data_IF_199693144323
#
_entry.id   IF_199693144323
#
_cell.length_a   1.000
_cell.length_b   1.000
_cell.length_c   1.000
_cell.angle_alpha   90.00
_cell.angle_beta   90.00
_cell.angle_gamma   90.00
#
_symmetry.space_group_name_H-M   'P 1'
#
loop_
_entity.id
_entity.type
_entity.pdbx_description
1 polymer ?
#
# COMPACT_ATOMS: atom_id res chain seq x y z
N UNK A 1 -10.08 -5.03 -3.11
CA UNK A 1 -10.51 -4.56 -1.88
C UNK A 1 -11.28 -3.26 -2.75
N UNK A 2 -12.68 -3.08 -2.25
CA UNK A 2 -13.40 -1.76 -2.62
C UNK A 2 -12.53 -0.29 -1.74
N UNK A 3 -12.73 0.65 -2.59
CA UNK A 3 -12.24 2.40 -1.80
C UNK A 3 -13.22 2.55 -0.57
N UNK A 4 -15.18 1.81 -0.52
CA UNK A 4 -15.35 2.28 0.57
C UNK A 4 -15.12 1.32 1.51
N UNK A 5 -14.63 0.33 1.36
CA UNK A 5 -14.03 -0.65 2.45
C UNK A 5 -12.90 -0.29 3.05
N UNK A 6 -12.27 0.39 2.38
CA UNK A 6 -10.83 1.02 2.64
C UNK A 6 -11.00 1.92 3.98
N UNK A 7 -12.05 3.20 3.48
CA UNK A 7 -12.17 4.36 3.91
C UNK A 7 -13.03 3.98 5.04
N UNK A 8 -13.84 2.87 5.31
CA UNK A 8 -14.75 2.34 6.23
C UNK A 8 -13.44 1.80 7.44
N UNK A 9 -12.88 0.56 6.97
CA UNK A 9 -11.26 0.45 8.02
C UNK A 9 -10.43 1.49 8.35
N UNK A 10 -10.50 2.60 7.75
CA UNK A 10 -9.20 3.40 8.27
C UNK A 10 -10.42 4.52 9.35
N UNK A 11 -11.70 4.59 9.31
CA UNK A 11 -12.74 5.36 10.04
C UNK A 11 -13.33 4.07 11.50
N UNK A 12 -13.11 2.89 11.30
CA UNK A 12 -12.88 2.31 12.76
C UNK A 12 -11.82 2.41 13.31
N UNK A 13 -10.66 2.50 12.90
CA UNK A 13 -9.45 2.39 13.38
C UNK A 13 -9.54 3.99 14.65
N UNK A 14 -10.50 4.44 14.59
CA UNK A 14 -10.46 6.07 15.29
C UNK A 14 -9.49 7.22 14.59
N UNK A 15 -8.59 6.58 13.20
CA UNK A 15 -7.58 7.52 12.90
C UNK A 15 -8.11 8.70 11.82
N UNK A 16 -8.68 9.89 12.66
CA UNK A 16 -9.03 11.18 11.67
C UNK A 16 -7.94 11.14 10.72
N UNK A 17 -7.13 10.12 10.11
CA UNK A 17 -6.05 10.27 9.60
C UNK A 17 -6.83 10.96 8.47
N UNK A 18 -7.58 10.38 7.34
CA UNK A 18 -7.92 10.36 5.90
C UNK A 18 -9.51 10.90 5.98
N UNK A 19 -9.21 11.80 5.18
CA UNK A 19 -11.01 12.96 5.16
C UNK A 19 -11.12 12.97 3.79
N UNK A 20 -12.68 12.80 2.92
CA UNK A 20 -13.32 12.67 1.68
C UNK A 20 -12.89 14.34 1.44
N UNK A 21 -12.10 14.80 0.25
CA UNK A 21 -12.43 16.22 -0.07
C UNK A 21 -13.40 16.27 -1.55
N UNK A 22 -13.14 15.39 -2.31
CA UNK A 22 -13.98 14.91 -3.29
C UNK A 22 -14.13 13.49 -3.50
N UNK A 23 -15.44 13.24 -3.86
CA UNK A 23 -16.20 11.95 -4.43
C UNK A 23 -16.86 11.84 -5.37
N UNK A 24 -16.41 11.32 -6.69
CA UNK A 24 -17.44 11.33 -8.05
C UNK A 24 -18.49 10.30 -7.93
N UNK A 25 -19.23 9.39 -6.42
CA UNK A 25 -20.05 8.22 -6.41
C UNK A 25 -19.38 7.08 -6.72
N UNK A 26 -17.93 7.16 -6.90
CA UNK A 26 -17.23 5.87 -7.25
C UNK A 26 -16.53 4.78 -6.64
N UNK A 27 -17.20 5.13 -5.32
CA UNK A 27 -16.19 4.43 -4.14
C UNK A 27 -16.39 2.81 -4.20
N UNK A 28 -17.10 2.49 -5.18
CA UNK A 28 -16.96 0.76 -5.86
C UNK A 28 -15.97 0.65 -6.66
N UNK A 29 -14.98 1.22 -6.91
CA UNK A 29 -13.82 1.22 -7.69
C UNK A 29 -12.62 0.50 -6.79
N UNK A 30 -12.39 -0.69 -7.22
CA UNK A 30 -11.15 -1.62 -6.80
C UNK A 30 -10.30 -0.73 -6.49
N UNK A 31 -9.00 -1.49 -5.41
CA UNK A 31 -7.59 -0.73 -4.95
C UNK A 31 -7.32 -2.18 -5.14
N UNK A 32 -5.73 -2.01 -5.76
CA UNK A 32 -4.76 -3.03 -5.73
C UNK A 32 -3.60 -2.67 -4.55
N UNK A 33 -2.99 -1.84 -4.70
CA UNK A 33 -2.17 -0.91 -4.17
C UNK A 33 -2.21 0.41 -3.70
N UNK A 34 -0.91 1.11 -3.09
CA UNK A 34 -0.59 2.31 -2.89
C UNK A 34 0.77 2.52 -3.87
N UNK A 35 0.86 3.42 -4.58
CA UNK A 35 1.72 4.55 -5.15
C UNK A 35 2.41 6.01 -4.36
N UNK A 36 3.54 5.91 -3.89
CA UNK A 36 4.36 6.86 -3.22
C UNK A 36 4.85 7.76 -4.47
N UNK A 37 4.40 8.85 -5.02
CA UNK A 37 4.99 9.66 -6.06
C UNK A 37 5.21 11.61 -5.76
N UNK A 38 6.92 11.58 -6.32
CA UNK A 38 7.03 12.83 -6.48
C UNK A 38 6.83 13.62 -7.86
N UNK A 39 5.60 14.70 -7.76
CA UNK A 39 5.88 14.88 -9.78
C UNK A 39 6.58 15.18 -10.05
N UNK A 40 7.78 14.83 -9.83
CA UNK A 40 9.25 15.50 -10.52
C UNK A 40 9.46 14.10 -11.52
N UNK A 41 8.99 12.74 -10.72
CA UNK A 41 9.64 11.69 -11.27
C UNK A 41 8.38 11.18 -12.58
N UNK A 42 8.90 10.17 -13.43
CA UNK A 42 7.27 9.97 -14.41
C UNK A 42 6.70 9.17 -13.75
N UNK A 43 5.64 9.79 -13.79
CA UNK A 43 4.04 8.26 -13.09
C UNK A 43 4.03 7.16 -13.60
N UNK A 44 3.81 6.21 -12.51
CA UNK A 44 4.09 5.10 -12.51
C UNK A 44 2.37 4.62 -13.28
N UNK A 45 2.70 3.30 -14.14
CA UNK A 45 1.21 3.21 -14.53
C UNK A 45 0.63 1.79 -14.02
N UNK A 46 0.33 2.66 -13.11
CA UNK A 46 -0.52 1.05 -11.81
C UNK A 46 -2.06 1.46 -11.43
N UNK A 47 -2.80 0.95 -12.86
CA UNK A 47 -4.55 1.83 -12.90
C UNK A 47 -4.77 0.84 -11.17
N UNK A 48 -5.83 1.02 -10.94
CA UNK A 48 -7.03 1.27 -9.66
C UNK A 48 -5.65 0.99 -8.35
N UNK A 49 -4.66 1.61 -8.52
CA UNK A 49 -3.69 2.13 -7.37
C UNK A 49 -4.57 3.87 -6.43
N UNK A 50 -3.89 3.58 -5.42
CA UNK A 50 -4.08 4.99 -4.52
C UNK A 50 -2.72 5.60 -4.50
N UNK A 51 -2.90 7.11 -5.61
CA UNK A 51 -1.50 7.72 -5.73
C UNK A 51 -1.65 8.21 -4.31
N UNK A 52 -0.75 8.32 -4.10
CA UNK A 52 0.21 9.09 -2.81
C UNK A 52 1.05 10.32 -3.33
N UNK A 53 0.37 11.68 -3.25
CA UNK A 53 1.25 12.93 -3.47
C UNK A 53 2.17 13.17 -2.39
N UNK A 54 3.27 13.17 -2.81
CA UNK A 54 4.51 14.20 -1.77
C UNK A 54 5.04 15.23 -2.66
N UNK A 55 5.82 15.70 -1.50
CA UNK A 55 6.66 16.93 -2.03
C UNK A 55 6.03 18.13 -2.90
N UNK A 56 4.62 18.07 -2.92
CA UNK A 56 3.96 19.28 -3.70
C UNK A 56 2.84 20.26 -2.45
N UNK A 57 2.19 20.92 -2.92
CA UNK A 57 0.92 21.56 -2.46
C UNK A 57 -0.12 21.62 -3.37
N UNK A 58 -0.99 21.69 -2.78
CA UNK A 58 -2.14 21.52 -2.84
C UNK A 58 -2.88 22.65 -4.07
N UNK A 59 -2.39 23.72 -4.25
CA UNK A 59 -2.73 24.76 -4.57
C UNK A 59 -1.10 24.87 -6.20
N UNK A 60 -0.17 24.02 -5.93
CA UNK A 60 0.64 24.22 -7.30
C UNK A 60 -0.10 23.80 -8.65
N UNK A 61 0.08 23.81 -9.51
CA UNK A 61 0.22 23.40 -10.71
C UNK A 61 0.48 21.78 -10.76
N UNK A 62 1.87 21.26 -10.20
CA UNK A 62 2.24 20.08 -10.38
C UNK A 62 1.56 19.30 -9.84
N UNK A 63 0.53 19.79 -8.67
CA UNK A 63 -0.17 18.48 -8.08
C UNK A 63 -1.81 18.47 -8.80
N UNK A 64 -2.02 19.92 -9.64
CA UNK A 64 -3.29 19.33 -10.39
C UNK A 64 -2.45 18.63 -11.77
N UNK A 65 -1.44 18.99 -12.37
CA UNK A 65 -1.08 17.98 -13.21
C UNK A 65 -0.57 16.30 -13.07
N UNK A 66 -0.45 16.21 -11.98
CA UNK A 66 -0.39 14.83 -11.52
C UNK A 66 -1.64 14.16 -11.05
N UNK A 67 -2.47 14.93 -10.62
CA UNK A 67 -3.82 14.48 -10.50
C UNK A 67 -4.62 14.06 -11.58
N UNK A 68 -4.50 14.89 -12.84
CA UNK A 68 -5.34 14.83 -13.85
C UNK A 68 -3.90 13.67 -14.85
N UNK A 69 -2.90 13.32 -14.73
CA UNK A 69 -1.91 12.16 -14.90
C UNK A 69 -2.91 10.83 -14.51
N UNK A 70 -2.86 10.91 -13.10
CA UNK A 70 -3.17 9.78 -12.23
C UNK A 70 -4.96 9.19 -12.40
N UNK A 71 -5.35 10.10 -13.25
CA UNK A 71 -6.90 9.98 -13.41
C UNK A 71 -6.95 9.40 -14.85
N UNK A 72 -5.91 9.61 -15.97
CA UNK A 72 -5.73 9.01 -17.39
C UNK A 72 -5.47 7.72 -17.34
N UNK A 73 -4.25 7.36 -15.76
CA UNK A 73 -3.85 6.27 -16.06
C UNK A 73 -4.58 5.16 -15.27
N UNK A 74 -6.01 6.26 -15.03
CA UNK A 74 -7.08 5.27 -14.12
C UNK A 74 -6.52 4.62 -12.53
N UNK A 75 -5.59 5.48 -11.77
CA UNK A 75 -5.68 5.26 -10.22
C UNK A 75 -7.28 5.27 -9.72
N UNK A 76 -7.37 5.05 -8.95
CA UNK A 76 -8.75 4.70 -7.90
C UNK A 76 -9.12 5.68 -6.99
N UNK A 77 -7.97 6.18 -6.50
CA UNK A 77 -7.92 7.96 -5.74
C UNK A 77 -6.59 8.40 -5.64
N UNK A 78 -6.50 9.84 -5.01
CA UNK A 78 -5.39 10.54 -5.11
C UNK A 78 -5.46 10.64 -3.58
N UNK A 79 -4.31 10.81 -3.04
CA UNK A 79 -4.02 11.31 -1.80
C UNK A 79 -2.70 12.45 -1.50
N UNK A 80 -3.54 13.57 -0.89
CA UNK A 80 -2.33 14.87 -0.81
C UNK A 80 -2.66 15.45 0.80
N UNK A 81 -1.49 16.31 1.28
CA UNK A 81 -1.75 17.35 2.28
C UNK A 81 -2.51 18.55 2.02
N UNK A 82 -2.82 19.13 2.49
CA UNK A 82 -3.82 20.14 2.72
C UNK A 82 -2.82 21.12 3.13
N UNK A 83 -2.74 21.19 4.27
CA UNK A 83 -1.47 21.77 5.26
C UNK A 83 -1.86 23.45 5.38
N UNK A 84 -3.27 23.35 5.18
CA UNK A 84 -4.02 25.09 5.61
C UNK A 84 -3.55 25.58 4.13
N UNK A 85 -3.41 25.15 3.15
CA UNK A 85 -3.63 26.09 1.74
C UNK A 85 -5.07 25.48 1.21
N UNK A 86 -5.79 26.01 -0.03
CA UNK A 86 -6.84 25.84 -0.37
C UNK A 86 -6.56 25.16 -1.30
N UNK A 87 -7.42 24.46 -1.04
CA UNK A 87 -7.36 22.93 -2.31
C UNK A 87 -8.67 23.37 -3.04
N UNK A 88 -9.01 24.28 -3.71
CA UNK A 88 -10.64 24.57 -4.21
C UNK A 88 -10.14 24.05 -5.77
N UNK A 89 -8.96 24.31 -6.15
CA UNK A 89 -8.21 23.90 -7.70
C UNK A 89 -8.30 22.71 -7.87
N UNK A 90 -7.85 22.31 -6.52
CA UNK A 90 -7.43 20.50 -6.63
C UNK A 90 -8.80 19.62 -7.30
N UNK A 91 -9.78 19.93 -5.83
CA UNK A 91 -10.81 19.10 -6.04
C UNK A 91 -11.53 19.56 -7.11
N UNK A 92 -11.54 21.21 -8.18
CA UNK A 92 -12.10 21.69 -9.32
C UNK A 92 -11.40 19.98 -10.56
N UNK A 93 -9.82 20.60 -10.19
CA UNK A 93 -9.55 19.46 -11.02
C UNK A 93 -10.08 17.74 -11.08
N UNK A 94 -10.03 17.47 -9.76
CA UNK A 94 -10.57 15.84 -9.20
C UNK A 94 -12.50 15.73 -10.13
N UNK A 95 -13.67 17.05 -9.75
CA UNK A 95 -14.30 17.19 -10.52
C UNK A 95 -14.36 16.68 -11.58
N UNK A 96 -13.49 17.49 -12.80
CA UNK A 96 -13.60 17.48 -13.68
C UNK A 96 -12.95 16.18 -14.47
N UNK A 97 -11.97 15.67 -14.00
CA UNK A 97 -11.42 13.94 -14.65
C UNK A 97 -12.28 12.84 -13.50
N UNK A 98 -13.21 13.34 -12.68
CA UNK A 98 -13.98 12.43 -12.11
C UNK A 98 -12.86 11.30 -10.86
N UNK A 99 -11.98 11.55 -10.84
CA UNK A 99 -11.10 11.09 -10.22
C UNK A 99 -11.35 11.55 -7.89
N UNK A 100 -11.26 10.05 -7.05
CA UNK A 100 -11.46 10.27 -6.34
C UNK A 100 -10.34 11.04 -5.48
N UNK A 101 -10.89 11.90 -4.43
CA UNK A 101 -9.52 13.19 -3.78
C UNK A 101 -9.48 13.06 -2.45
N UNK A 102 -8.65 12.57 -2.02
CA UNK A 102 -8.76 12.36 -0.49
C UNK A 102 -7.11 13.59 0.26
N UNK A 103 -7.76 14.02 1.75
CA UNK A 103 -6.68 14.35 2.10
C UNK A 103 -6.42 13.64 3.61
N UNK A 104 -5.10 14.01 3.52
CA UNK A 104 -4.22 13.04 4.83
C UNK A 104 -3.84 13.76 6.07
N UNK A 105 -4.09 13.75 7.38
CA UNK A 105 -3.54 14.86 8.52
C UNK A 105 -2.57 15.39 7.78
N UNK A 106 -1.92 16.28 8.35
CA UNK A 106 -0.80 17.11 7.97
C UNK A 106 0.73 16.37 9.07
N UNK A 107 -0.15 15.70 9.89
CA UNK A 107 0.72 15.43 11.23
C UNK A 107 1.31 13.48 10.61
N UNK A 108 0.18 12.85 10.24
CA UNK A 108 0.79 11.58 9.51
C UNK A 108 1.94 11.63 8.74
N UNK A 109 3.12 10.16 9.23
CA UNK A 109 4.01 10.56 8.20
C UNK A 109 3.48 10.04 6.56
N UNK A 110 4.20 10.42 5.40
CA UNK A 110 3.69 9.52 4.77
C UNK A 110 4.43 7.75 4.41
N UNK A 111 4.91 7.48 4.61
CA UNK A 111 5.65 6.06 5.01
C UNK A 111 4.43 5.18 6.20
N UNK A 112 4.42 6.15 6.95
CA UNK A 112 3.16 5.44 8.20
C UNK A 112 2.26 5.24 7.01
N UNK A 113 1.50 5.83 6.98
CA UNK A 113 0.01 6.10 5.46
C UNK A 113 0.09 5.13 4.51
N UNK A 114 1.15 5.03 4.00
CA UNK A 114 1.59 3.95 3.43
C UNK A 114 1.39 2.47 4.07
N UNK A 115 2.44 2.65 4.49
CA UNK A 115 2.86 1.25 5.25
C UNK A 115 0.95 0.44 5.84
N UNK A 116 -0.14 1.34 6.43
CA UNK A 116 -1.13 1.01 7.63
C UNK A 116 -2.22 0.60 6.13
N UNK A 117 -1.98 1.99 4.81
CA UNK A 117 -2.91 1.13 3.63
C UNK A 117 -2.15 0.10 2.90
N UNK A 118 -1.40 -0.37 2.50
CA UNK A 118 -1.00 -1.65 2.37
C UNK A 118 -1.38 -2.79 3.77
N UNK A 119 -0.92 -2.59 4.88
CA UNK A 119 -1.98 -3.87 5.64
C UNK A 119 -2.92 -3.83 5.13
N UNK A 120 -4.12 -2.85 5.65
CA UNK A 120 -5.15 -2.91 4.98
C UNK A 120 -5.36 -3.79 3.62
N UNK A 121 -4.88 -3.71 2.59
CA UNK A 121 -4.87 -4.11 1.27
C UNK A 121 -4.64 -5.35 1.49
N UNK A 122 -3.70 -5.63 2.05
CA UNK A 122 -2.98 -7.45 2.34
C UNK A 122 -3.61 -8.20 3.10
N UNK A 123 -4.22 -7.78 4.13
CA UNK A 123 -5.43 -7.84 5.21
C UNK A 123 -6.51 -8.75 4.73
N UNK A 124 -6.83 -7.44 3.63
CA UNK A 124 -8.24 -8.33 2.60
C UNK A 124 -8.01 -9.59 1.25
N UNK A 125 -6.95 -9.24 0.80
CA UNK A 125 -6.07 -10.33 -0.04
C UNK A 125 -5.95 -11.72 0.47
N UNK A 126 -5.68 -11.97 1.59
CA UNK A 126 -5.56 -12.74 2.72
C UNK A 126 -6.60 -13.59 2.61
N UNK A 127 -7.89 -12.80 2.79
CA UNK A 127 -9.52 -13.78 2.79
C UNK A 127 -9.82 -14.87 1.57
N UNK A 128 -9.24 -14.43 0.59
CA UNK A 128 -9.30 -15.16 -0.76
C UNK A 128 -8.31 -15.84 -1.41
N UNK A 129 -6.88 -16.26 -0.48
CA UNK A 129 -5.96 -16.20 -1.13
C UNK A 129 -5.78 -17.85 -0.15
N UNK A 130 -5.97 -18.33 0.18
CA UNK A 130 -5.55 -19.67 1.13
C UNK A 130 -4.47 -20.29 1.08
N UNK A 131 -3.55 -20.35 1.91
CA UNK A 131 -2.55 -21.02 2.77
C UNK A 131 -1.48 -20.96 1.94
N UNK A 132 -1.58 -21.11 0.25
CA UNK A 132 -0.03 -21.03 -0.32
C UNK A 132 0.41 -20.11 -0.83
N UNK A 133 0.39 -18.92 -0.49
CA UNK A 133 1.20 -17.79 -0.87
C UNK A 133 2.15 -17.74 0.48
N UNK A 134 1.13 -17.34 1.52
CA UNK A 134 2.37 -17.13 2.48
C UNK A 134 3.44 -17.75 2.48
N UNK A 135 3.62 -19.02 2.52
CA UNK A 135 4.36 -20.31 2.28
C UNK A 135 5.86 -19.89 1.50
N UNK A 136 5.37 -19.44 0.15
CA UNK A 136 5.83 -19.14 -1.21
C UNK A 136 7.25 -18.22 -0.05
N UNK A 137 6.64 -16.94 -0.29
CA UNK A 137 7.14 -15.44 0.83
C UNK A 137 7.63 -15.57 1.91
N UNK A 138 7.50 -16.37 3.11
CA UNK A 138 8.26 -16.78 4.20
C UNK A 138 9.10 -17.63 3.74
N UNK A 139 8.86 -18.64 2.66
CA UNK A 139 10.19 -19.29 2.13
C UNK A 139 11.47 -18.48 1.53
N UNK A 140 11.16 -17.37 0.12
CA UNK A 140 11.65 -16.30 -0.02
C UNK A 140 12.69 -15.74 1.19
N UNK A 141 11.68 -15.44 2.11
CA UNK A 141 12.45 -14.48 2.79
C UNK A 141 13.25 -15.25 3.80
N UNK A 142 12.90 -16.65 4.17
CA UNK A 142 14.04 -17.60 4.76
C UNK A 142 15.79 -17.32 4.11
N UNK A 143 14.91 -18.14 2.84
CA UNK A 143 16.12 -18.03 1.92
C UNK A 143 17.23 -16.80 1.69
N UNK A 144 16.58 -15.50 1.43
CA UNK A 144 17.44 -14.31 1.32
C UNK A 144 18.35 -13.64 2.75
N UNK A 145 17.49 -14.17 3.97
CA UNK A 145 18.17 -14.14 5.24
C UNK A 145 19.07 -15.37 5.06
N UNK A 146 18.93 -16.27 4.97
CA UNK A 146 20.39 -17.42 4.93
C UNK A 146 21.27 -17.02 3.94
N UNK A 147 21.22 -16.60 2.87
CA UNK A 147 22.01 -15.95 2.11
C UNK A 147 23.32 -14.84 2.47
N UNK A 148 22.29 -14.37 3.10
CA UNK A 148 22.86 -12.50 4.01
C UNK A 148 23.69 -13.04 5.13
N UNK A 149 23.08 -14.15 6.11
CA UNK A 149 23.68 -14.55 7.26
C UNK A 149 24.67 -15.72 7.15
N UNK A 150 24.83 -16.70 5.86
CA UNK A 150 25.83 -17.73 5.71
C UNK A 150 25.25 -18.94 6.73
N UNK A 151 24.42 -19.01 6.64
CA UNK A 151 23.28 -20.25 8.11
C UNK A 151 22.36 -20.40 7.84
N UNK A 152 21.88 -21.47 7.82
CA UNK A 152 20.12 -22.21 7.87
C UNK A 152 19.50 -21.09 8.95
N UNK A 153 18.17 -20.62 8.43
CA UNK A 153 17.18 -19.69 8.45
C UNK A 153 15.92 -20.78 8.90
N UNK A 154 14.96 -20.84 9.77
CA UNK A 154 14.19 -21.27 10.42
C UNK A 154 12.93 -20.13 10.78
N UNK A 155 11.71 -19.55 9.92
CA UNK A 155 10.72 -18.93 10.56
C UNK A 155 9.94 -19.44 11.49
N UNK A 156 9.52 -19.00 12.58
CA UNK A 156 8.64 -19.98 13.72
C UNK A 156 7.55 -19.16 13.94
N UNK A 157 6.11 -18.92 14.11
CA UNK A 157 5.46 -18.97 14.55
C UNK A 157 5.32 -18.65 16.55
N UNK A 158 4.55 -17.75 16.73
CA UNK A 158 4.52 -17.62 18.50
C UNK A 158 4.46 -19.14 19.43
N UNK A 159 4.47 -19.75 19.06
CA UNK A 159 4.08 -21.07 19.04
C UNK A 159 4.97 -21.99 18.93
N UNK A 160 5.86 -21.61 18.03
CA UNK A 160 7.20 -22.23 17.79
C UNK A 160 6.63 -23.49 16.79
N UNK A 161 6.05 -23.30 16.12
CA UNK A 161 5.77 -24.60 14.40
C UNK A 161 6.78 -23.52 13.50
N UNK A 162 7.38 -24.26 13.09
CA UNK A 162 8.06 -23.65 11.96
C UNK A 162 7.20 -23.72 10.61
N UNK A 163 7.07 -22.38 10.47
CA UNK A 163 6.33 -21.26 8.85
C UNK A 163 6.83 -21.75 7.73
N UNK A 164 8.39 -21.73 7.80
CA UNK A 164 9.58 -21.57 6.81
C UNK A 164 10.86 -22.25 7.20
N UNK A 165 11.94 -22.54 6.14
CA UNK A 165 12.87 -22.61 6.15
C UNK A 165 13.76 -22.88 5.01
N UNK A 166 14.91 -22.40 5.03
CA UNK A 166 16.04 -22.32 4.18
C UNK A 166 16.36 -23.46 3.48
N UNK A 167 16.14 -23.26 1.88
CA UNK A 167 16.59 -24.66 1.28
C UNK A 167 17.69 -24.08 0.45
N UNK A 168 18.99 -23.58 0.87
CA UNK A 168 20.08 -23.14 0.06
C UNK A 168 20.73 -24.81 -0.25
N UNK A 169 21.10 -24.97 -1.28
CA UNK A 169 21.98 -26.27 -1.97
C UNK A 169 22.65 -26.66 -1.02
N UNK A 170 23.92 -25.93 -0.65
CA UNK A 170 25.12 -26.26 0.35
C UNK A 170 24.63 -26.15 1.72
N UNK A 171 23.37 -26.49 2.04
CA UNK A 171 23.46 -26.57 3.79
C UNK A 171 23.25 -28.00 3.78
N UNK A 172 24.02 -28.51 4.40
CA UNK A 172 23.57 -30.01 5.06
C UNK A 172 22.59 -29.96 6.00
N UNK A 173 21.78 -30.62 5.24
CA UNK A 173 20.41 -30.84 6.65
C UNK A 173 20.67 -31.89 7.46
N UNK A 174 20.86 -31.41 8.71
CA UNK A 174 21.37 -31.94 9.47
C UNK A 174 20.09 -33.92 9.89
N UNK A 175 20.72 -34.90 9.51
CA UNK A 175 19.19 -35.67 9.46
C UNK A 175 19.34 -35.87 10.84
N UNK A 176 19.32 -35.14 11.77
CA UNK A 176 19.29 -36.02 13.54
C UNK A 176 17.83 -34.76 13.74
N UNK A 177 16.68 -34.30 12.72
CA UNK A 177 15.77 -33.63 12.98
C UNK A 177 14.30 -34.27 12.47
N UNK A 178 14.55 -35.52 11.84
CA UNK A 178 13.68 -36.08 11.25
C UNK A 178 13.00 -37.18 12.54
N UNK A 179 13.54 -37.32 13.67
CA UNK A 179 12.95 -38.06 13.96
C UNK A 179 12.64 -37.70 15.90
N UNK A 180 11.62 -36.62 15.55
CA UNK A 180 11.13 -35.89 16.90
C UNK A 180 9.43 -35.64 16.53
#
# INVERSE_FOLDING_TARGET
>A
MLLSDLLKALSEQKTEEIRVLFNPGKLARSIRGTVLHDPIDTLPNEPDSILILTGVRVNEQSATQALSAAALVGYSAVIVKVRGDDASQLVNEAQTHNITLLAASDEIRWQHLDATLQAILGSQGSRTQSAQGYGDELYTLANSLASIIGGSVAIEDMDRRVLAYSSLPDQRIDALREQG
#
